data_IF_176940238036
#
_entry.id   IF_176940238036
#
_cell.length_a   1.000
_cell.length_b   1.000
_cell.length_c   1.000
_cell.angle_alpha   90.00
_cell.angle_beta   90.00
_cell.angle_gamma   90.00
#
_symmetry.space_group_name_H-M   'P 1'
#
loop_
_entity.id
_entity.type
_entity.pdbx_description
1 polymer ?
#
# COMPACT_ATOMS: atom_id res chain seq x y z
N UNK A 1 -13.64 6.85 -14.00
CA UNK A 1 -14.17 7.83 -15.44
C UNK A 1 -15.90 7.86 -14.50
N UNK A 2 -16.05 9.41 -14.50
CA UNK A 2 -17.47 9.80 -14.70
C UNK A 2 -17.80 10.05 -16.00
N UNK A 3 -19.33 9.99 -15.92
CA UNK A 3 -19.64 10.47 -17.22
C UNK A 3 -20.64 11.87 -16.89
N UNK A 4 -21.54 12.17 -17.86
CA UNK A 4 -22.14 13.77 -18.39
C UNK A 4 -23.16 13.85 -16.79
N UNK A 5 -23.97 12.90 -16.30
CA UNK A 5 -24.78 12.65 -15.27
C UNK A 5 -23.59 12.49 -13.54
N UNK A 6 -22.47 12.40 -13.45
CA UNK A 6 -21.36 12.60 -12.69
C UNK A 6 -21.90 10.67 -12.08
N UNK A 7 -21.84 9.69 -12.69
CA UNK A 7 -21.97 8.63 -12.52
C UNK A 7 -20.69 8.13 -12.48
N UNK A 8 -20.18 7.62 -11.71
CA UNK A 8 -18.98 6.59 -11.77
C UNK A 8 -19.48 5.41 -12.91
N UNK A 9 -18.48 5.27 -14.06
CA UNK A 9 -18.80 4.74 -15.25
C UNK A 9 -17.74 3.14 -15.26
N UNK A 10 -17.09 3.08 -14.52
CA UNK A 10 -15.70 1.90 -13.72
C UNK A 10 -16.56 0.79 -13.60
N UNK A 11 -15.98 -0.71 -14.09
CA UNK A 11 -16.43 -1.59 -13.42
C UNK A 11 -15.53 -1.69 -12.22
N UNK A 12 -14.34 -1.21 -11.92
CA UNK A 12 -14.18 -0.98 -11.00
C UNK A 12 -12.82 0.17 -10.95
N UNK A 13 -12.35 0.44 -9.39
CA UNK A 13 -11.20 1.19 -9.67
C UNK A 13 -10.00 0.27 -8.87
N UNK A 14 -9.02 -0.10 -9.42
CA UNK A 14 -7.66 -1.21 -9.12
C UNK A 14 -6.75 -0.08 -8.03
N UNK A 15 -6.17 -1.12 -7.47
CA UNK A 15 -5.56 -0.94 -6.61
C UNK A 15 -4.09 -0.03 -7.22
N UNK A 16 -3.46 0.79 -6.18
CA UNK A 16 -2.19 1.36 -6.41
C UNK A 16 -1.53 0.94 -6.04
N UNK A 17 0.04 0.92 -6.70
CA UNK A 17 1.01 0.95 -5.55
C UNK A 17 1.44 2.01 -4.76
N UNK A 18 1.72 1.72 -3.11
CA UNK A 18 1.71 2.80 -2.41
C UNK A 18 3.16 3.50 -2.28
N UNK A 19 3.89 2.66 -2.88
CA UNK A 19 5.68 2.81 -3.13
C UNK A 19 5.48 3.96 -4.77
N UNK A 20 5.15 3.77 -5.25
CA UNK A 20 5.61 4.27 -7.01
C UNK A 20 4.00 5.05 -7.72
N UNK A 21 3.14 5.07 -6.78
CA UNK A 21 1.32 5.69 -7.05
C UNK A 21 1.13 4.84 -8.56
N UNK A 22 1.93 3.88 -9.15
CA UNK A 22 1.82 2.77 -10.59
C UNK A 22 0.42 2.23 -10.26
N UNK A 23 -0.80 1.89 -10.90
CA UNK A 23 -1.88 1.09 -10.64
C UNK A 23 -1.22 -0.31 -11.13
N UNK A 24 -1.62 -1.23 -9.73
CA UNK A 24 -1.52 -2.76 -9.46
C UNK A 24 -2.56 -2.94 -11.06
N UNK A 25 -1.68 -3.89 -12.04
CA UNK A 25 -2.50 -4.24 -13.39
C UNK A 25 -2.95 -6.04 -12.75
N UNK A 26 -4.37 -6.65 -13.30
CA UNK A 26 -4.70 -7.57 -13.04
C UNK A 26 -4.18 -8.59 -13.40
N UNK A 27 -2.90 -8.68 -13.95
CA UNK A 27 -2.12 -10.17 -14.42
C UNK A 27 -0.76 -9.52 -13.06
N UNK A 28 -0.34 -8.52 -12.50
CA UNK A 28 0.44 -8.51 -11.52
C UNK A 28 0.51 -9.35 -10.48
N UNK A 29 0.90 -10.68 -10.41
CA UNK A 29 0.29 -12.25 -9.54
C UNK A 29 1.72 -11.35 -8.54
N UNK A 30 2.75 -11.29 -9.15
CA UNK A 30 3.82 -10.79 -8.01
C UNK A 30 3.39 -9.40 -7.41
N UNK A 31 2.36 -8.54 -7.13
CA UNK A 31 2.09 -7.51 -6.20
C UNK A 31 1.51 -8.21 -4.98
N UNK A 32 2.19 -7.10 -3.63
CA UNK A 32 1.50 -8.18 -2.60
C UNK A 32 0.85 -6.68 -1.70
N UNK A 33 -0.28 -7.40 -0.98
CA UNK A 33 -0.88 -6.44 0.14
C UNK A 33 0.17 -7.02 1.41
N UNK A 34 0.58 -5.85 2.19
CA UNK A 34 0.76 -5.96 3.65
C UNK A 34 0.06 -5.37 4.25
N UNK A 35 -0.61 -6.34 5.58
CA UNK A 35 -0.95 -5.26 6.57
C UNK A 35 -0.57 -4.95 8.00
N UNK A 36 -0.11 -3.63 8.13
CA UNK A 36 0.58 -3.95 9.56
C UNK A 36 -0.40 -3.44 10.63
N UNK A 37 -0.65 -3.98 11.96
CA UNK A 37 -1.78 -3.42 12.80
C UNK A 37 -0.98 -2.88 13.81
N UNK A 38 -1.94 -1.84 14.22
CA UNK A 38 -1.75 -0.86 14.93
C UNK A 38 -1.50 -1.78 16.52
N UNK A 39 -0.66 -1.08 17.63
CA UNK A 39 -0.50 -1.86 18.57
C UNK A 39 -1.07 -0.54 19.80
N UNK A 40 -2.01 -1.14 21.20
CA UNK A 40 -1.88 -0.56 21.87
C UNK A 40 -0.78 -0.44 22.73
N UNK A 41 -1.02 0.38 23.86
CA UNK A 41 0.00 0.78 25.25
C UNK A 41 0.73 -0.83 25.47
N UNK A 42 -0.12 -1.94 26.16
CA UNK A 42 0.05 -3.26 26.27
C UNK A 42 0.55 -4.31 25.26
N UNK A 43 1.15 -3.66 24.15
CA UNK A 43 1.27 -4.56 23.02
C UNK A 43 0.48 -4.99 21.90
N UNK A 44 -0.79 -5.36 22.49
CA UNK A 44 -1.52 -6.16 21.60
C UNK A 44 -1.87 -5.44 20.78
N UNK A 45 -2.49 -6.08 19.48
CA UNK A 45 -2.50 -5.85 18.06
C UNK A 45 -4.38 -4.93 18.38
N UNK A 46 -4.18 -3.73 17.82
CA UNK A 46 -5.57 -3.35 17.66
C UNK A 46 -6.71 -4.04 16.65
N UNK A 47 -7.84 -3.45 16.04
CA UNK A 47 -8.48 -3.52 14.99
C UNK A 47 -7.83 -2.65 14.12
N UNK A 48 -7.24 -1.87 14.13
CA UNK A 48 -6.99 -0.93 13.16
C UNK A 48 -5.13 -1.45 12.54
N UNK A 49 -5.18 -1.14 11.08
CA UNK A 49 -4.80 -1.92 10.39
C UNK A 49 -4.01 -0.83 9.15
N UNK A 50 -2.92 -0.86 9.00
CA UNK A 50 -2.67 -0.30 8.05
C UNK A 50 -1.99 -0.65 6.60
N UNK A 51 -2.72 -0.93 5.46
CA UNK A 51 -2.55 -1.46 4.25
C UNK A 51 -1.66 -1.19 3.24
N UNK A 52 -0.30 -1.71 3.04
CA UNK A 52 0.57 -1.07 1.65
C UNK A 52 0.33 -2.11 0.54
N UNK A 53 0.35 -1.46 -0.33
CA UNK A 53 0.14 -2.41 -2.01
C UNK A 53 1.51 -2.29 -2.38
N UNK A 54 2.49 -3.15 -2.86
CA UNK A 54 3.70 -3.16 -3.77
C UNK A 54 3.39 -3.49 -4.97
N UNK A 55 3.86 -3.12 -5.56
CA UNK A 55 3.82 -3.81 -7.16
C UNK A 55 5.13 -4.71 -7.35
N UNK A 56 4.73 -5.97 -8.39
CA UNK A 56 5.68 -6.75 -8.67
C UNK A 56 7.14 -6.21 -9.08
N UNK A 57 6.77 -5.63 -9.69
CA UNK A 57 8.18 -4.20 -10.43
C UNK A 57 9.03 -3.62 -9.11
N UNK A 58 8.02 -3.39 -7.93
CA UNK A 58 9.10 -2.73 -7.07
C UNK A 58 9.74 -3.83 -6.62
N UNK A 59 9.28 -4.85 -6.33
CA UNK A 59 9.56 -6.57 -5.66
C UNK A 59 10.84 -6.94 -6.42
N UNK A 60 10.85 -6.81 -7.16
CA UNK A 60 11.44 -7.45 -8.31
C UNK A 60 13.00 -6.52 -8.85
N UNK A 61 12.57 -5.42 -8.88
CA UNK A 61 14.08 -4.22 -8.62
C UNK A 61 14.76 -4.42 -6.77
N UNK A 62 14.20 -5.73 -6.15
CA UNK A 62 14.86 -5.12 -4.93
C UNK A 62 14.91 -3.86 -4.09
N UNK A 63 13.98 -3.39 -4.21
CA UNK A 63 13.55 -1.65 -3.51
C UNK A 63 12.59 -1.82 -2.69
N UNK A 64 12.04 -2.94 -2.66
CA UNK A 64 10.75 -3.08 -1.72
C UNK A 64 11.08 -2.80 0.03
N UNK A 65 12.29 -3.12 0.39
CA UNK A 65 12.42 -2.58 1.33
C UNK A 65 12.86 -1.01 1.71
N UNK A 66 13.57 -0.75 1.11
CA UNK A 66 13.37 0.93 1.38
C UNK A 66 12.21 1.81 1.11
N UNK A 67 11.28 1.43 0.21
CA UNK A 67 10.35 1.62 0.16
C UNK A 67 9.67 1.47 1.26
N UNK A 68 9.41 0.62 1.96
CA UNK A 68 8.53 0.73 2.67
C UNK A 68 8.83 1.31 4.45
N UNK A 69 10.35 1.49 4.40
CA UNK A 69 10.97 1.92 5.50
C UNK A 69 10.68 3.20 5.17
N UNK A 70 10.60 4.15 4.23
CA UNK A 70 10.25 5.63 4.04
C UNK A 70 8.74 5.06 4.14
N UNK A 71 8.10 4.62 3.44
CA UNK A 71 6.25 4.79 3.87
C UNK A 71 6.56 4.25 5.60
N UNK A 72 6.54 3.80 6.04
CA UNK A 72 6.65 3.62 7.56
C UNK A 72 7.10 4.73 8.47
N UNK A 73 7.60 5.42 7.99
CA UNK A 73 8.36 7.05 8.55
C UNK A 73 7.19 8.14 8.51
N UNK A 74 6.44 7.89 7.25
CA UNK A 74 5.56 8.92 6.58
C UNK A 74 4.44 8.49 7.64
N UNK A 75 3.99 7.59 8.03
CA UNK A 75 2.75 6.81 8.64
C UNK A 75 3.28 6.86 10.43
N UNK A 76 4.52 7.24 10.75
CA UNK A 76 4.73 7.20 12.04
C UNK A 76 5.00 6.33 13.03
N UNK A 77 4.77 5.02 11.75
CA UNK A 77 5.12 3.52 12.39
C UNK A 77 6.44 2.98 12.66
N UNK A 78 7.30 3.87 12.03
CA UNK A 78 9.02 3.37 12.64
C UNK A 78 9.39 4.75 12.77
N UNK A 79 9.98 4.88 14.28
CA UNK A 79 10.65 6.13 15.04
C UNK A 79 12.21 6.48 14.65
N UNK A 80 13.12 5.55 14.22
CA UNK A 80 14.41 5.57 13.50
C UNK A 80 14.46 5.50 11.47
N UNK A 81 15.36 5.91 11.25
CA UNK A 81 15.38 5.63 9.48
C UNK A 81 16.87 6.08 9.45
N UNK A 82 17.57 4.82 9.17
CA UNK A 82 19.19 5.02 8.94
C UNK A 82 18.97 6.08 7.61
#
# INVERSE_FOLDING_TARGET
MQNEDKKVVDLYIPRKCSATNRIIGPRDYSSVQINIADVDENGLATKNVHSFYISGDVRRQGMSDGCLNRLFKEKGLLTFSN
#
